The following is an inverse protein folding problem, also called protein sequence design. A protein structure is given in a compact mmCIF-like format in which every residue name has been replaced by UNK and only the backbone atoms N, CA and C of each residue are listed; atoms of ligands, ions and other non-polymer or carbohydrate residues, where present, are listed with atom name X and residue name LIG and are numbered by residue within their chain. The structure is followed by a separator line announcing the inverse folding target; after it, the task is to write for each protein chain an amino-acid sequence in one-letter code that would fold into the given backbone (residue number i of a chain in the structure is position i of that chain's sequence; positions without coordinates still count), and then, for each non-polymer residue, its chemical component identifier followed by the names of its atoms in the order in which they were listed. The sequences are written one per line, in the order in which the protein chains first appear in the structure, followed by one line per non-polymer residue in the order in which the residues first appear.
data_IF_611437451066
#
_entry.id   IF_611437451066
#
_cell.length_a   1.000
_cell.length_b   1.000
_cell.length_c   1.000
_cell.angle_alpha   90.00
_cell.angle_beta   90.00
_cell.angle_gamma   90.00
#
_symmetry.space_group_name_H-M   'P 1'
#
loop_
_entity.id
_entity.type
_entity.pdbx_description
1 polymer ?
#
# COMPACT_ATOMS: atom_id res chain seq x y z
N UNK A 1 -17.62 4.52 -2.56
CA UNK A 1 -15.80 4.12 -2.91
C UNK A 1 -15.65 4.37 -3.83
N UNK A 2 -14.52 5.32 -3.78
CA UNK A 2 -13.89 5.80 -5.29
C UNK A 2 -12.64 5.00 -5.50
N UNK A 3 -12.44 4.28 -6.75
CA UNK A 3 -11.61 3.31 -6.66
C UNK A 3 -10.58 3.82 -7.78
N UNK A 4 -10.85 4.49 -8.31
CA UNK A 4 -10.34 5.66 -9.66
C UNK A 4 -10.38 5.10 -11.27
N UNK A 5 -9.81 5.11 -11.85
CA UNK A 5 -10.00 4.73 -13.63
C UNK A 5 -8.93 3.34 -14.15
N UNK A 6 -8.60 3.36 -13.16
CA UNK A 6 -6.63 2.49 -13.52
C UNK A 6 -7.16 0.96 -13.46
N UNK A 7 -7.35 0.49 -12.45
CA UNK A 7 -7.74 -1.10 -12.47
C UNK A 7 -9.04 -1.57 -12.33
N UNK A 8 -9.36 -2.62 -12.69
CA UNK A 8 -10.28 -3.37 -12.06
C UNK A 8 -10.28 -3.65 -10.25
N UNK A 9 -11.60 -3.93 -9.62
CA UNK A 9 -11.49 -3.96 -8.20
C UNK A 9 -12.03 -5.77 -8.28
N UNK A 10 -11.76 -6.45 -7.83
CA UNK A 10 -10.48 -7.02 -7.36
C UNK A 10 -9.63 -6.63 -8.77
N UNK A 11 -8.10 -6.03 -9.00
CA UNK A 11 -7.25 -6.46 -9.77
C UNK A 11 -6.51 -7.69 -10.38
N UNK A 12 -6.27 -8.35 -11.08
CA UNK A 12 -5.96 -9.39 -11.71
C UNK A 12 -4.50 -9.95 -11.43
N UNK A 13 -4.08 -8.87 -10.94
CA UNK A 13 -2.78 -9.32 -10.06
C UNK A 13 -2.46 -8.05 -9.33
N UNK A 14 -1.65 -7.16 -9.80
CA UNK A 14 -0.51 -5.97 -9.48
C UNK A 14 -1.62 -4.51 -9.28
N UNK A 15 -2.00 -3.88 -7.97
CA UNK A 15 -3.08 -2.93 -7.62
C UNK A 15 -3.03 -2.97 -6.52
N UNK A 16 -2.11 -2.17 -6.09
CA UNK A 16 -2.09 -2.15 -3.97
C UNK A 16 -3.54 -0.68 -3.74
N UNK A 17 -4.03 -0.04 -4.48
CA UNK A 17 -4.73 0.47 -3.71
C UNK A 17 -6.34 -0.32 -4.11
N UNK A 18 -6.65 -0.84 -5.09
CA UNK A 18 -7.46 -1.79 -5.95
C UNK A 18 -7.93 -3.05 -4.66
N UNK A 19 -6.42 -3.42 -4.13
CA UNK A 19 -6.71 -4.84 -3.70
C UNK A 19 -7.17 -4.15 -2.04
N UNK A 20 -6.60 -2.82 -1.74
CA UNK A 20 -7.20 -2.64 -0.20
C UNK A 20 -8.74 -1.99 -0.55
N UNK A 21 -9.30 -2.00 -1.43
CA UNK A 21 -10.76 -1.58 -1.39
C UNK A 21 -11.64 -2.86 -1.76
N UNK A 22 -10.82 -3.91 -2.45
CA UNK A 22 -11.07 -5.21 -2.18
C UNK A 22 -11.37 -5.60 -1.15
N UNK A 23 -10.66 -5.76 -0.15
CA UNK A 23 -10.31 -6.03 1.24
C UNK A 23 -11.24 -5.48 1.85
N UNK A 24 -11.45 -3.60 2.24
CA UNK A 24 -12.07 -3.35 2.88
C UNK A 24 -13.84 -3.36 2.64
N UNK A 25 -14.14 -3.25 1.57
CA UNK A 25 -15.37 -3.09 1.32
C UNK A 25 -16.71 -4.58 1.88
N UNK A 26 -15.87 -5.57 1.61
CA UNK A 26 -16.50 -6.54 2.25
C UNK A 26 -16.93 -6.87 3.70
N UNK A 27 -16.13 -5.91 4.21
CA UNK A 27 -16.44 -5.70 5.74
C UNK A 27 -17.23 -4.69 6.03
N UNK A 28 -17.15 -3.65 5.28
CA UNK A 28 -18.00 -2.52 5.53
C UNK A 28 -19.20 -2.93 4.81
N UNK A 29 -19.66 -3.66 4.16
CA UNK A 29 -21.06 -4.29 3.90
C UNK A 29 -21.32 -5.19 4.95
N UNK A 30 -20.19 -6.18 5.42
CA UNK A 30 -20.88 -6.87 7.19
C UNK A 30 -21.05 -6.53 7.96
N UNK A 31 -20.67 -4.67 7.74
CA UNK A 31 -21.74 -3.89 9.46
C UNK A 31 -22.26 -2.97 8.70
N UNK A 32 -23.37 -3.31 7.88
CA UNK A 32 -24.22 -2.74 7.38
C UNK A 32 -24.06 -1.60 6.36
N UNK A 33 -22.64 -0.94 6.04
CA UNK A 33 -22.64 -0.07 5.05
C UNK A 33 -22.84 -0.12 3.86
N UNK A 34 -23.62 0.12 2.82
CA UNK A 34 -24.24 0.21 1.75
C UNK A 34 -23.17 1.20 0.54
N UNK A 35 -22.64 0.16 -0.49
CA UNK A 35 -21.28 0.88 -1.11
C UNK A 35 -21.87 1.16 -2.59
N UNK A 36 -21.38 2.18 -3.02
CA UNK A 36 -21.70 2.06 -4.61
C UNK A 36 -20.10 2.69 -4.62
N UNK A 37 -19.54 1.63 -5.52
CA UNK A 37 -18.37 1.69 -5.94
C UNK A 37 -18.38 2.36 -7.30
N UNK A 38 -17.60 3.86 -7.35
CA UNK A 38 -17.62 4.30 -8.22
C UNK A 38 -15.60 3.65 -9.22
N UNK A 39 -15.57 2.91 -10.25
CA UNK A 39 -14.79 2.02 -10.96
C UNK A 39 -14.73 2.13 -12.36
N UNK A 40 -13.87 1.05 -12.65
CA UNK A 40 -14.10 0.73 -14.30
C UNK A 40 -15.33 -0.46 -13.94
N UNK A 41 -15.72 -0.92 -15.39
CA UNK A 41 -16.83 -1.83 -15.64
C UNK A 41 -16.62 -3.54 -15.29
N UNK A 42 -15.54 -3.43 -15.86
CA UNK A 42 -14.95 -4.95 -15.46
C UNK A 42 -14.71 -4.92 -14.36
N UNK A 43 -14.80 -4.10 -13.53
CA UNK A 43 -14.40 -4.29 -11.63
C UNK A 43 -16.06 -5.77 -11.51
N UNK A 44 -15.54 -6.52 -10.59
CA UNK A 44 -15.91 -7.69 -10.28
C UNK A 44 -16.61 -7.93 -8.75
N UNK A 45 -15.84 -6.92 -7.45
CA UNK A 45 -16.46 -6.72 -6.42
C UNK A 45 -17.79 -6.53 -6.07
N UNK A 46 -18.25 -7.14 -5.24
CA UNK A 46 -19.87 -7.64 -4.81
C UNK A 46 -19.77 -6.32 -4.27
N UNK A 47 -20.80 -5.08 -4.60
CA UNK A 47 -21.60 -4.18 -3.96
C UNK A 47 -22.76 -3.41 -4.46
N UNK A 48 -23.25 -2.90 -4.04
CA UNK A 48 -24.64 -2.75 -4.06
C UNK A 48 -25.02 -1.93 -5.05
N UNK A 49 -23.93 -1.41 -5.81
CA UNK A 49 -24.01 -0.33 -7.14
C UNK A 49 -22.84 -0.40 -7.75
N UNK A 50 -22.74 -0.15 -8.57
CA UNK A 50 -21.54 0.16 -9.45
C UNK A 50 -21.15 1.69 -10.60
N UNK A 51 -20.56 2.35 -10.76
CA UNK A 51 -20.54 3.90 -11.56
C UNK A 51 -18.95 3.58 -12.25
N UNK A 52 -19.37 3.40 -13.77
CA UNK A 52 -17.92 3.12 -14.18
C UNK A 52 -18.22 4.33 -15.59
N UNK A 53 -17.25 4.60 -16.21
CA UNK A 53 -17.07 5.83 -17.14
C UNK A 53 -16.35 5.00 -18.14
N UNK A 54 -15.45 4.23 -18.03
CA UNK A 54 -14.29 3.28 -18.51
C UNK A 54 -14.74 1.85 -18.63
N UNK A 55 -14.86 1.22 -19.27
CA UNK A 55 -15.63 -0.63 -18.92
C UNK A 55 -14.29 -1.10 -18.99
N UNK A 56 -13.22 -0.91 -19.09
CA UNK A 56 -11.93 -1.32 -18.62
C UNK A 56 -10.86 -0.51 -18.56
N UNK A 57 -9.67 -0.96 -17.24
CA UNK A 57 -8.78 -0.32 -16.30
C UNK A 57 -8.01 0.19 -17.44
N UNK A 58 -7.44 1.75 -16.80
CA UNK A 58 -6.55 2.74 -17.91
C UNK A 58 -5.24 2.75 -17.53
N UNK A 59 -5.03 1.26 -16.48
CA UNK A 59 -3.36 1.26 -16.39
C UNK A 59 -2.35 1.65 -17.09
N UNK A 60 -2.51 1.01 -18.67
CA UNK A 60 -1.39 0.50 -19.40
C UNK A 60 -1.41 2.86 -19.82
N UNK A 61 -2.30 3.16 -19.78
CA UNK A 61 -2.03 4.55 -20.15
C UNK A 61 -0.65 5.53 -19.43
N UNK A 62 -0.87 4.86 -17.81
CA UNK A 62 0.23 5.55 -17.49
C UNK A 62 1.42 6.12 -18.02
N UNK A 63 1.83 5.11 -19.19
CA UNK A 63 3.26 5.15 -20.01
C UNK A 63 3.46 6.00 -20.18
N UNK A 64 2.15 7.27 -20.58
CA UNK A 64 1.55 8.27 -21.96
C UNK A 64 2.17 9.56 -21.35
N UNK A 65 2.92 10.29 -22.09
CA UNK A 65 2.67 11.79 -21.71
C UNK A 65 1.82 12.16 -20.91
N UNK A 66 1.99 12.74 -19.64
CA UNK A 66 1.26 13.68 -18.92
C UNK A 66 0.00 13.82 -19.08
N UNK A 67 0.14 15.05 -20.64
CA UNK A 67 -1.04 16.08 -21.15
C UNK A 67 -1.71 14.91 -21.74
N UNK A 68 -2.03 13.51 -21.98
CA UNK A 68 -2.72 12.11 -22.01
C UNK A 68 -3.19 11.57 -21.58
N UNK A 69 -2.54 11.59 -19.51
CA UNK A 69 -3.13 10.80 -18.59
C UNK A 69 -3.83 12.00 -18.08
N UNK A 70 -3.62 12.86 -17.93
CA UNK A 70 -4.43 13.90 -16.74
C UNK A 70 -5.92 13.54 -17.26
N UNK A 71 -6.02 13.75 -19.02
CA UNK A 71 -7.93 13.56 -19.15
C UNK A 71 -8.47 12.44 -18.54
N UNK A 72 -7.84 11.15 -18.38
CA UNK A 72 -8.30 9.81 -18.07
C UNK A 72 -9.29 10.31 -16.30
N UNK A 73 -8.21 10.43 -15.66
CA UNK A 73 -8.33 10.53 -14.44
C UNK A 73 -9.33 11.46 -14.21
N UNK A 74 -9.50 12.94 -15.06
CA UNK A 74 -10.38 13.93 -14.48
C UNK A 74 -12.09 13.29 -15.21
N UNK A 75 -11.83 12.69 -16.38
CA UNK A 75 -13.19 12.38 -17.04
C UNK A 75 -13.61 11.12 -16.01
N UNK A 76 -13.01 10.09 -15.14
CA UNK A 76 -13.67 9.43 -14.51
C UNK A 76 -14.74 10.18 -13.02
N UNK A 77 -13.60 11.47 -12.89
CA UNK A 77 -13.81 12.28 -11.75
C UNK A 77 -15.10 13.16 -12.45
N UNK A 78 -15.19 13.14 -13.15
CA UNK A 78 -16.09 14.24 -13.87
C UNK A 78 -17.38 13.31 -14.00
N UNK A 79 -17.36 12.21 -14.02
CA UNK A 79 -18.30 10.93 -14.14
C UNK A 79 -18.89 10.85 -12.40
N UNK A 80 -18.09 10.92 -11.55
CA UNK A 80 -18.09 10.67 -10.17
C UNK A 80 -18.88 11.85 -10.18
N UNK A 81 -18.81 13.05 -10.09
CA UNK A 81 -19.32 14.52 -9.60
C UNK A 81 -20.78 14.16 -10.06
N UNK A 82 -20.95 14.22 -11.60
CA UNK A 82 -22.15 13.90 -11.91
C UNK A 82 -23.13 13.23 -11.27
N UNK A 83 -22.70 12.30 -11.13
CA UNK A 83 -23.89 11.11 -10.13
C UNK A 83 -24.15 11.89 -8.90
N UNK A 84 -23.06 12.34 -8.11
CA UNK A 84 -23.00 12.59 -6.83
C UNK A 84 -23.77 13.67 -6.49
N UNK A 85 -24.15 15.00 -7.83
CA UNK A 85 -25.42 15.75 -8.31
C UNK A 85 -26.58 15.21 -8.28
N UNK A 86 -26.34 14.34 -8.60
CA UNK A 86 -27.96 13.49 -9.06
C UNK A 86 -28.85 12.25 -7.76
N UNK A 87 -27.69 12.92 -6.57
CA UNK A 87 -28.33 11.63 -5.98
C UNK A 87 -28.18 12.47 -4.53
N UNK A 88 -29.26 12.24 -3.38
CA UNK A 88 -29.29 12.44 -2.10
C UNK A 88 -29.15 11.38 -1.20
N UNK A 89 -28.85 9.91 -1.35
CA UNK A 89 -28.88 8.58 -0.87
C UNK A 89 -27.12 8.32 -0.28
N UNK A 90 -26.53 9.53 -0.23
CA UNK A 90 -25.11 9.08 -0.07
C UNK A 90 -24.48 9.95 0.89
N UNK A 91 -24.38 9.74 1.87
CA UNK A 91 -24.18 9.68 3.01
C UNK A 91 -22.40 10.46 3.30
N UNK A 92 -21.42 9.94 2.73
CA UNK A 92 -19.89 10.12 2.60
C UNK A 92 -19.57 9.92 1.53
N UNK A 93 -18.52 10.03 0.69
CA UNK A 93 -17.86 9.63 0.00
C UNK A 93 -16.63 9.05 0.65
N UNK A 94 -15.94 8.09 0.07
CA UNK A 94 -14.47 7.50 0.55
C UNK A 94 -13.78 7.73 -0.80
N UNK A 95 -12.92 8.24 -1.06
CA UNK A 95 -11.88 8.80 -2.01
C UNK A 95 -10.54 7.68 -2.07
N UNK A 96 -10.13 6.93 -3.25
CA UNK A 96 -8.85 6.83 -3.07
C UNK A 96 -7.61 7.21 -4.55
N UNK A 97 -8.52 8.27 -5.03
CA UNK A 97 -8.25 8.55 -6.27
C UNK A 97 -7.23 9.65 -6.18
N UNK A 98 -6.05 9.20 -5.62
CA UNK A 98 -4.52 10.45 -5.93
C UNK A 98 -4.85 11.99 -5.41
N UNK A 99 -3.94 12.80 -5.86
CA UNK A 99 -4.12 14.04 -5.79
C UNK A 99 -5.15 14.87 -6.87
N UNK A 100 -5.28 14.35 -7.42
CA UNK A 100 -6.59 14.72 -8.03
C UNK A 100 -7.96 14.45 -8.07
N UNK A 101 -8.15 13.35 -7.09
CA UNK A 101 -9.25 13.30 -6.27
C UNK A 101 -9.77 14.07 -5.22
N UNK A 102 -8.56 13.68 -4.39
CA UNK A 102 -8.81 15.25 -3.28
C UNK A 102 -9.25 16.47 -3.63
N UNK A 103 -8.60 16.57 -5.02
CA UNK A 103 -8.54 18.05 -5.50
C UNK A 103 -9.97 18.16 -5.98
N UNK A 104 -10.35 17.23 -6.85
CA UNK A 104 -12.12 17.57 -7.45
C UNK A 104 -12.86 17.70 -6.12
N UNK A 105 -12.96 16.70 -5.53
CA UNK A 105 -13.91 16.09 -4.09
C UNK A 105 -13.86 17.94 -3.15
N UNK A 106 -12.38 17.95 -3.04
CA UNK A 106 -12.43 19.85 -2.06
C UNK A 106 -13.09 20.50 -3.31
N UNK A 107 -12.95 21.20 -4.56
CA UNK A 107 -13.51 21.80 -5.23
C UNK A 107 -14.76 22.29 -5.25
N UNK A 108 -15.52 20.76 -4.82
CA UNK A 108 -17.04 20.86 -4.64
C UNK A 108 -17.53 21.85 -3.47
N UNK A 109 -16.71 22.03 -2.61
CA UNK A 109 -16.83 22.96 -1.52
C UNK A 109 -18.36 22.61 -0.85
N UNK A 110 -19.28 23.30 -0.60
CA UNK A 110 -20.49 23.02 0.21
C UNK A 110 -21.18 22.31 0.01
N UNK A 111 -21.30 22.31 -1.40
CA UNK A 111 -22.31 21.54 -2.22
C UNK A 111 -21.63 20.15 -2.22
N UNK A 112 -20.49 19.58 -1.79
CA UNK A 112 -20.25 18.55 -2.21
C UNK A 112 -20.42 17.40 -0.62
N UNK A 113 -21.13 16.25 -1.03
CA UNK A 113 -20.88 15.22 0.41
C UNK A 113 -19.69 15.39 1.44
N UNK A 114 -19.92 15.03 2.29
CA UNK A 114 -18.23 14.57 3.36
C UNK A 114 -17.53 13.51 2.99
N UNK A 115 -16.45 13.88 2.83
CA UNK A 115 -15.50 13.41 2.22
C UNK A 115 -14.81 12.77 2.95
N UNK A 116 -13.85 11.57 2.88
CA UNK A 116 -12.92 10.88 3.62
C UNK A 116 -11.89 10.95 2.76
N UNK A 117 -10.65 11.45 1.98
CA UNK A 117 -9.71 10.59 1.27
C UNK A 117 -8.59 9.96 2.36
N UNK A 118 -8.22 8.71 1.89
CA UNK A 118 -6.58 8.23 2.28
C UNK A 118 -5.78 8.23 1.06
N UNK A 119 -4.64 8.84 1.68
CA UNK A 119 -3.59 8.87 1.07
C UNK A 119 -2.80 7.88 1.34
N UNK A 120 -2.47 7.23 0.07
CA UNK A 120 -1.63 6.03 -0.22
C UNK A 120 -0.22 6.26 -0.22
N UNK A 121 -0.28 7.25 -0.98
CA UNK A 121 1.26 7.75 -1.37
C UNK A 121 2.39 8.32 -0.57
N UNK A 122 3.69 8.59 -0.92
CA UNK A 122 4.43 9.37 -0.57
C UNK A 122 3.69 10.72 -1.16
N UNK A 123 3.83 11.93 0.42
CA UNK A 123 3.43 12.63 0.23
C UNK A 123 4.36 14.13 -0.10
N UNK A 124 5.39 13.41 -0.32
CA UNK A 124 6.51 14.63 -1.44
C UNK A 124 6.25 14.82 -2.70
N UNK A 125 5.76 13.37 -3.57
CA UNK A 125 4.58 13.72 -4.85
C UNK A 125 4.06 14.67 -5.36
N UNK A 126 3.00 15.69 -4.65
CA UNK A 126 2.34 16.47 -4.86
C UNK A 126 2.68 17.72 -4.07
N UNK A 127 3.67 18.10 -3.44
CA UNK A 127 4.28 19.25 -2.07
C UNK A 127 3.04 20.29 -2.40
N UNK A 128 3.43 21.04 -3.92
CA UNK A 128 2.20 22.24 -3.88
C UNK A 128 0.76 22.29 -3.83
N UNK A 129 0.29 20.57 -3.81
CA UNK A 129 -1.45 20.60 -3.42
C UNK A 129 -1.36 20.16 -2.18
N UNK A 130 -0.71 19.22 -1.60
CA UNK A 130 -0.88 19.07 -0.21
C UNK A 130 -0.64 20.22 0.63
N UNK A 131 0.33 21.25 0.38
CA UNK A 131 0.63 22.45 1.01
C UNK A 131 -0.20 23.23 0.69
N UNK A 132 -1.14 23.58 0.02
CA UNK A 132 -2.28 24.33 -0.01
C UNK A 132 -3.46 23.53 0.26
N UNK A 133 -3.72 22.84 -0.17
CA UNK A 133 -5.06 22.09 0.93
C UNK A 133 -6.21 22.94 1.39
N UNK A 134 -7.24 23.52 0.78
CA UNK A 134 -8.32 23.42 1.91
C UNK A 134 -9.17 22.94 1.29
N UNK A 135 -9.90 22.07 2.58
CA UNK A 135 -10.72 20.77 2.49
C UNK A 135 -12.13 21.56 2.74
N UNK A 136 -12.06 22.51 3.23
CA UNK A 136 -13.00 23.19 4.31
C UNK A 136 -13.63 22.51 5.33
N UNK A 137 -14.84 22.45 5.19
CA UNK A 137 -15.29 21.38 6.35
C UNK A 137 -15.93 20.35 5.77
N UNK A 138 -16.41 19.84 4.71
CA UNK A 138 -16.40 18.52 3.85
C UNK A 138 -15.40 17.60 3.42
N UNK A 139 -14.45 18.10 3.27
CA UNK A 139 -13.39 16.99 3.22
C UNK A 139 -11.86 16.99 4.37
N UNK A 140 -12.00 15.26 4.63
CA UNK A 140 -11.02 14.86 5.37
C UNK A 140 -10.23 13.83 4.63
N UNK A 141 -9.09 14.05 5.38
CA UNK A 141 -8.31 13.20 4.71
C UNK A 141 -7.72 11.80 6.24
N UNK A 142 -6.91 10.65 5.71
CA UNK A 142 -6.37 9.91 6.71
C UNK A 142 -5.16 9.84 6.13
N UNK A 143 -4.60 8.99 6.99
CA UNK A 143 -2.78 8.35 6.33
C UNK A 143 -2.95 7.00 6.63
N UNK A 144 -2.43 6.19 6.25
CA UNK A 144 -2.12 4.74 6.29
C UNK A 144 -1.47 3.93 7.27
N UNK A 145 -0.38 5.34 7.91
CA UNK A 145 0.36 5.10 9.29
C UNK A 145 0.57 6.50 9.92
N UNK A 146 0.84 6.66 11.21
CA UNK A 146 0.97 7.64 12.18
C UNK A 146 2.13 8.20 11.82
N UNK A 147 3.08 7.65 11.65
CA UNK A 147 4.18 8.18 10.77
C UNK A 147 3.91 9.01 9.36
N UNK A 148 3.24 8.53 8.58
CA UNK A 148 2.65 9.34 7.13
C UNK A 148 2.08 10.65 7.66
N UNK A 149 1.22 10.66 8.70
CA UNK A 149 0.60 11.65 9.14
C UNK A 149 1.56 12.99 9.67
N UNK A 150 2.90 12.39 10.10
CA UNK A 150 3.53 13.04 10.94
C UNK A 150 4.30 14.00 10.43
N UNK A 151 4.85 13.48 9.05
CA UNK A 151 5.47 14.16 7.93
C UNK A 151 4.63 15.23 6.99
N UNK A 152 3.48 14.90 7.08
CA UNK A 152 2.26 15.99 6.18
C UNK A 152 2.30 17.02 6.46
N UNK A 153 2.16 17.80 5.38
CA UNK A 153 2.09 19.41 5.09
C UNK A 153 1.31 20.03 6.43
N UNK A 154 1.69 20.97 6.97
CA UNK A 154 0.07 21.56 8.08
C UNK A 154 -1.61 21.54 7.42
N UNK A 155 -1.42 21.79 6.20
CA UNK A 155 -2.91 21.73 5.18
C UNK A 155 -3.43 20.57 5.44
N UNK A 156 -2.44 19.26 5.31
CA UNK A 156 -3.35 18.19 5.29
C UNK A 156 -2.88 17.65 7.00
N UNK A 157 -2.47 17.94 7.63
CA UNK A 157 -2.68 17.97 8.44
C UNK A 157 -4.03 18.24 10.06
N UNK A 158 -4.60 19.44 9.54
CA UNK A 158 -5.69 19.81 9.72
C UNK A 158 -7.09 19.60 9.48
N UNK A 159 -6.70 18.90 8.02
CA UNK A 159 -7.61 18.31 7.60
C UNK A 159 -7.91 16.71 8.27
N UNK A 160 -6.90 16.56 8.86
CA UNK A 160 -6.60 15.09 9.34
C UNK A 160 -7.91 14.25 10.42
N UNK A 161 -8.01 13.37 10.05
CA UNK A 161 -9.24 12.84 11.13
C UNK A 161 -8.49 11.13 12.05
N UNK A 162 -7.32 11.22 11.39
CA UNK A 162 -6.14 10.06 11.91
C UNK A 162 -5.65 9.17 11.28
N UNK A 163 -5.46 8.05 11.39
CA UNK A 163 -4.93 6.90 10.34
C UNK A 163 -5.65 5.49 10.79
N UNK A 164 -5.37 4.22 9.48
CA UNK A 164 -5.65 3.41 9.42
C UNK A 164 -4.67 2.39 8.92
N UNK A 165 -4.09 1.28 9.85
CA UNK A 165 -3.46 0.53 9.34
C UNK A 165 -4.01 -0.48 7.99
N UNK A 166 -3.02 -0.63 6.90
CA UNK A 166 -3.84 -1.33 5.83
C UNK A 166 -3.65 -3.23 6.12
N UNK A 167 -4.55 -3.94 5.63
CA UNK A 167 -4.98 -5.38 6.34
C UNK A 167 -4.44 -5.82 5.07
N UNK A 168 -4.65 -7.44 5.69
CA UNK A 168 -4.55 -8.67 4.93
C UNK A 168 -5.94 -9.23 4.89
N UNK A 169 -6.02 -10.35 3.84
CA UNK A 169 -6.75 -11.38 4.21
C UNK A 169 -6.16 -12.60 5.22
N UNK A 170 -5.04 -12.24 4.74
CA UNK A 170 -4.04 -13.52 4.89
C UNK A 170 -4.03 -13.45 6.73
N UNK A 171 -4.19 -12.93 7.19
CA UNK A 171 -4.30 -12.40 8.51
C UNK A 171 -5.97 -12.91 9.78
N UNK A 172 -7.02 -13.01 8.55
CA UNK A 172 -7.66 -13.95 8.97
C UNK A 172 -7.59 -15.40 9.60
N UNK A 173 -7.75 -15.87 10.68
CA UNK A 173 -7.39 -16.88 11.09
C UNK A 173 -6.19 -17.81 11.15
N UNK A 174 -5.62 -16.47 11.18
CA UNK A 174 -3.75 -16.78 11.21
C UNK A 174 -2.99 -17.57 12.33
N UNK A 175 -3.38 -16.97 13.32
CA UNK A 175 -3.29 -17.54 14.57
C UNK A 175 -3.21 -18.86 14.69
N UNK A 176 -4.43 -19.41 14.03
CA UNK A 176 -4.88 -20.72 13.48
C UNK A 176 -4.75 -21.69 13.11
N UNK A 177 -3.92 -21.27 11.95
CA UNK A 177 -3.16 -22.13 10.65
C UNK A 177 -2.08 -23.25 11.32
N UNK A 178 -1.93 -24.19 10.95
CA UNK A 178 -0.13 -25.00 11.72
C UNK A 178 1.11 -24.10 10.77
N UNK A 179 1.61 -24.28 12.23
CA UNK A 179 3.12 -23.45 11.59
C UNK A 179 3.70 -23.40 10.69
N UNK A 180 4.28 -22.92 9.90
CA UNK A 180 4.95 -23.23 8.75
C UNK A 180 6.51 -23.45 9.01
N UNK A 181 6.93 -24.38 7.84
CA UNK A 181 8.46 -25.22 8.06
C UNK A 181 9.40 -23.66 7.41
N UNK A 182 9.99 -23.27 8.57
CA UNK A 182 11.36 -22.46 7.90
C UNK A 182 12.33 -22.82 7.12
N UNK A 183 12.54 -22.44 5.66
CA UNK A 183 13.79 -22.54 5.57
C UNK A 183 15.01 -21.59 6.14
N UNK A 184 15.68 -21.38 5.27
CA UNK A 184 17.41 -20.97 5.25
C UNK A 184 16.88 -18.97 5.08
N UNK A 185 16.33 -19.04 3.86
CA UNK A 185 16.39 -18.07 3.29
C UNK A 185 15.66 -16.57 3.51
N UNK A 186 16.52 -15.41 3.24
CA UNK A 186 15.89 -14.62 3.56
C UNK A 186 14.66 -13.59 2.04
N UNK A 187 13.73 -13.23 2.96
CA UNK A 187 13.02 -12.50 1.23
C UNK A 187 13.04 -11.19 1.50
N UNK A 188 13.42 -10.65 0.16
CA UNK A 188 12.61 -8.96 0.21
C UNK A 188 11.34 -9.27 -0.82
N UNK A 189 10.42 -8.51 -0.46
CA UNK A 189 9.57 -8.73 -1.76
C UNK A 189 8.71 -7.40 -1.80
N UNK A 190 9.00 -6.72 -3.34
CA UNK A 190 8.22 -5.92 -3.62
C UNK A 190 9.20 -5.13 -5.01
N UNK A 191 8.45 -4.01 -5.11
CA UNK A 191 9.86 -3.54 -6.82
C UNK A 191 11.08 -3.75 -6.31
N UNK A 192 11.95 -3.79 -7.06
CA UNK A 192 13.48 -3.50 -7.01
C UNK A 192 13.91 -1.65 -7.06
N UNK A 193 13.95 -1.02 -5.99
CA UNK A 193 14.36 0.27 -6.37
C UNK A 193 15.15 0.96 -5.24
N UNK A 194 15.89 2.11 -5.43
CA UNK A 194 16.92 2.65 -4.25
C UNK A 194 16.27 2.85 -3.04
N UNK A 195 15.12 2.56 -2.80
CA UNK A 195 14.38 2.77 -1.66
C UNK A 195 13.86 1.85 -0.96
N UNK A 196 14.05 0.73 -1.40
CA UNK A 196 13.30 -0.36 -1.05
C UNK A 196 15.08 -1.41 -0.85
N UNK A 197 16.27 -1.11 -1.15
CA UNK A 197 17.67 -0.91 -0.16
C UNK A 197 17.59 -2.84 -0.99
N UNK A 198 17.59 -3.30 -2.19
CA UNK A 198 18.08 -5.03 -2.41
C UNK A 198 18.93 -4.63 -1.90
N UNK A 199 20.04 -3.77 -2.69
CA UNK A 199 21.32 -3.60 -3.17
C UNK A 199 22.42 -4.02 -1.35
N UNK A 200 21.47 -3.47 -0.26
CA UNK A 200 22.20 -3.97 0.88
C UNK A 200 21.76 -5.19 1.30
N UNK A 201 20.39 -5.42 0.87
CA UNK A 201 20.06 -6.85 1.22
C UNK A 201 21.27 -7.99 0.52
N UNK A 202 21.40 -7.75 -0.61
CA UNK A 202 22.17 -8.62 -1.82
C UNK A 202 23.65 -8.78 -0.79
N UNK A 203 24.14 -7.19 -0.64
CA UNK A 203 25.41 -7.15 0.30
C UNK A 203 25.35 -8.40 1.32
N UNK A 204 24.12 -8.05 2.20
CA UNK A 204 24.47 -8.02 3.72
C UNK A 204 24.24 -9.85 3.22
N UNK A 205 23.46 -10.72 2.41
CA UNK A 205 23.31 -11.74 2.28
C UNK A 205 24.85 -12.63 2.03
N UNK A 206 26.27 -12.24 1.08
CA UNK A 206 27.30 -12.58 1.06
C UNK A 206 27.79 -12.61 2.64
N UNK A 207 28.22 -11.33 3.04
CA UNK A 207 28.45 -10.98 4.16
C UNK A 207 27.98 -12.16 5.43
N UNK A 208 26.63 -12.28 5.56
CA UNK A 208 26.24 -13.70 6.33
C UNK A 208 26.52 -14.75 6.01
N UNK A 209 26.76 -15.14 4.68
CA UNK A 209 26.64 -16.51 4.05
C UNK A 209 24.68 -17.18 4.53
N UNK A 210 24.14 -16.00 4.24
CA UNK A 210 22.28 -16.54 4.59
C UNK A 210 21.82 -16.44 2.58
N UNK A 211 21.61 -17.65 2.53
CA UNK A 211 20.61 -17.50 1.00
C UNK A 211 19.42 -15.76 1.22
N UNK A 212 19.30 -15.30 -0.21
CA UNK A 212 18.59 -14.38 -0.27
C UNK A 212 17.89 -14.48 -1.24
N UNK A 213 16.49 -14.40 -1.10
CA UNK A 213 15.59 -14.67 -2.43
C UNK A 213 14.79 -13.05 -2.50
N UNK A 214 14.58 -12.09 -4.07
CA UNK A 214 14.50 -10.85 -4.12
C UNK A 214 13.38 -11.60 -4.65
N UNK A 215 12.39 -10.83 -5.05
CA UNK A 215 10.70 -11.04 -5.43
C UNK A 215 10.25 -9.86 -5.83
N UNK A 216 10.23 -9.56 -7.19
CA UNK A 216 9.55 -8.60 -7.62
C UNK A 216 9.88 -7.76 -8.90
N UNK A 217 9.33 -6.91 -9.67
CA UNK A 217 9.69 -6.37 -10.54
C UNK A 217 11.03 -5.76 -10.90
N UNK A 218 11.62 -5.41 -11.75
CA UNK A 218 12.60 -4.74 -11.75
C UNK A 218 11.89 -2.97 -13.09
N UNK A 219 11.34 -2.18 -12.60
CA UNK A 219 11.20 -1.29 -13.83
C UNK A 219 9.58 -1.95 -14.03
N UNK A 220 9.58 -2.26 -15.53
CA UNK A 220 8.20 -2.85 -16.30
C UNK A 220 8.77 -4.41 -16.37
N UNK A 221 9.59 -5.00 -15.85
CA UNK A 221 10.25 -6.35 -16.29
C UNK A 221 9.83 -7.24 -15.01
N UNK A 222 9.05 -8.15 -15.40
CA UNK A 222 8.36 -8.85 -14.38
C UNK A 222 9.07 -10.83 -14.07
N UNK A 223 9.85 -10.71 -15.23
CA UNK A 223 10.60 -11.67 -14.97
C UNK A 223 12.25 -11.71 -15.73
N UNK A 224 13.06 -12.44 -14.98
CA UNK A 224 14.70 -12.08 -14.93
C UNK A 224 14.66 -12.71 -16.80
N UNK A 225 14.05 -13.52 -17.91
CA UNK A 225 14.49 -13.64 -18.71
C UNK A 225 13.92 -12.47 -19.79
N UNK A 226 12.79 -11.99 -19.02
CA UNK A 226 12.53 -10.61 -20.16
C UNK A 226 13.64 -9.19 -20.14
N UNK A 227 13.89 -9.03 -18.83
CA UNK A 227 15.06 -7.82 -18.74
C UNK A 227 16.75 -8.63 -19.51
N UNK A 228 16.89 -10.04 -19.05
CA UNK A 228 17.79 -10.27 -20.09
C UNK A 228 18.00 -10.21 -21.43
N UNK A 229 16.99 -10.09 -21.97
CA UNK A 229 16.03 -9.99 -23.31
C UNK A 229 16.28 -8.76 -24.16
N UNK A 230 16.39 -7.64 -23.11
CA UNK A 230 16.03 -6.43 -22.87
C UNK A 230 17.37 -5.55 -23.67
N UNK A 231 17.19 -4.57 -24.82
CA UNK A 231 18.59 -3.83 -25.40
C UNK A 231 18.66 -2.57 -24.16
N UNK A 232 19.79 -2.02 -24.63
CA UNK A 232 20.55 -0.76 -24.14
C UNK A 232 19.58 0.24 -23.59
N UNK A 233 18.11 0.43 -24.18
CA UNK A 233 17.19 1.15 -24.16
C UNK A 233 17.00 1.43 -22.55
N UNK A 234 16.46 -0.41 -22.07
CA UNK A 234 15.79 -0.95 -20.66
C UNK A 234 16.88 0.19 -19.83
N UNK A 235 18.04 0.54 -20.21
CA UNK A 235 18.53 1.30 -18.72
C UNK A 235 18.15 2.79 -18.80
N UNK A 236 17.05 3.04 -19.29
CA UNK A 236 16.23 4.69 -19.42
C UNK A 236 15.91 4.67 -18.12
N UNK A 237 15.36 3.73 -18.13
CA UNK A 237 14.34 3.43 -16.57
C UNK A 237 15.40 3.05 -15.26
N UNK A 238 14.87 4.51 -14.07
CA UNK A 238 15.95 4.50 -13.27
C UNK A 238 15.97 3.20 -12.47
N UNK A 239 14.71 2.71 -12.32
CA UNK A 239 14.95 0.72 -11.62
C UNK A 239 15.58 0.28 -12.09
N UNK A 240 15.75 0.08 -13.54
CA UNK A 240 16.26 -1.27 -14.37
C UNK A 240 17.64 -0.62 -14.25
N UNK A 241 18.22 0.56 -14.35
CA UNK A 241 19.70 0.96 -13.93
C UNK A 241 20.00 0.73 -12.85
N UNK A 242 19.00 1.05 -11.86
CA UNK A 242 19.63 0.86 -10.07
C UNK A 242 20.06 -0.92 -10.02
N UNK A 243 19.31 -1.56 -10.39
CA UNK A 243 19.46 -3.11 -10.22
C UNK A 243 20.79 -3.37 -11.07
N UNK A 244 20.94 -3.38 -12.43
CA UNK A 244 22.01 -3.42 -13.19
C UNK A 244 23.43 -3.15 -12.38
N UNK A 245 23.63 -1.78 -12.11
CA UNK A 245 24.67 -1.14 -11.21
C UNK A 245 24.82 -1.66 -10.38
N UNK A 246 24.08 -1.78 -9.26
CA UNK A 246 23.94 -2.32 -7.29
C UNK A 246 23.60 -3.26 -7.21
N UNK A 247 22.35 -4.31 -7.91
CA UNK A 247 21.54 -5.21 -7.05
C UNK A 247 22.57 -6.33 -7.80
N UNK A 248 22.75 -6.28 -9.27
CA UNK A 248 22.71 -7.68 -10.29
C UNK A 248 23.97 -7.79 -10.10
N UNK A 249 25.10 -7.26 -9.59
CA UNK A 249 26.73 -7.75 -9.56
C UNK A 249 26.60 -8.31 -7.92
N UNK A 250 25.91 -8.81 -7.37
CA UNK A 250 25.30 -9.34 -6.07
C UNK A 250 24.49 -10.49 -6.60
N UNK A 251 23.67 -10.79 -7.70
CA UNK A 251 22.81 -11.52 -8.09
C UNK A 251 23.66 -12.94 -8.94
N UNK A 252 24.20 -13.94 -7.90
CA UNK A 252 25.24 -15.33 -8.55
C UNK A 252 23.89 -16.35 -8.88
N UNK A 253 22.82 -16.23 -8.54
CA UNK A 253 21.77 -17.03 -8.65
C UNK A 253 21.83 -18.92 -7.85
N UNK A 254 22.83 -18.62 -6.69
CA UNK A 254 22.51 -19.95 -6.06
C UNK A 254 22.24 -18.98 -4.44
N UNK A 255 23.38 -17.71 -4.06
CA UNK A 255 23.19 -17.59 -2.49
C UNK A 255 22.81 -15.79 -2.70
N UNK A 256 22.27 -15.46 -3.44
CA UNK A 256 21.76 -14.35 -3.96
C UNK A 256 20.36 -14.40 -5.48
N UNK A 257 19.49 -14.64 -5.70
CA UNK A 257 18.68 -14.92 -6.09
C UNK A 257 17.64 -13.76 -6.68
N UNK A 258 17.34 -13.31 -8.06
CA UNK A 258 16.21 -12.61 -8.40
C UNK A 258 15.23 -13.17 -8.95
N UNK A 259 14.00 -14.19 -8.55
CA UNK A 259 13.00 -15.01 -9.21
C UNK A 259 11.99 -14.09 -10.21
N UNK A 260 11.93 -12.51 -10.07
CA UNK A 260 10.73 -11.89 -10.55
C UNK A 260 9.73 -11.68 -10.20
N UNK A 261 8.69 -11.47 -10.39
CA UNK A 261 7.31 -10.82 -9.53
C UNK A 261 6.55 -12.08 -9.15
N UNK A 262 5.95 -13.00 -8.09
CA UNK A 262 5.38 -13.87 -8.01
C UNK A 262 4.19 -13.70 -7.31
N UNK A 263 3.53 -14.23 -6.84
CA UNK A 263 1.56 -14.14 -7.05
C UNK A 263 1.36 -14.95 -6.44
N UNK A 264 0.18 -15.23 -5.47
CA UNK A 264 -0.67 -16.76 -5.26
C UNK A 264 -0.02 -17.12 -4.57
N UNK A 265 -0.60 -18.25 -4.34
CA UNK A 265 -0.05 -19.45 -3.91
C UNK A 265 1.86 -20.00 -3.47
N UNK A 266 2.33 -19.49 -4.66
CA UNK A 266 3.22 -19.12 -5.20
C UNK A 266 4.29 -17.58 -3.81
N UNK A 267 3.62 -16.82 -4.01
CA UNK A 267 4.14 -15.64 -3.19
C UNK A 267 3.77 -16.20 -1.85
N UNK A 268 2.99 -16.86 -1.27
CA UNK A 268 2.69 -17.03 -0.16
C UNK A 268 3.49 -17.76 0.81
N UNK A 269 3.82 -19.06 -0.28
CA UNK A 269 4.76 -20.11 0.14
C UNK A 269 6.44 -19.94 0.63
N UNK A 270 6.15 -19.13 -0.23
CA UNK A 270 8.13 -18.26 -0.58
C UNK A 270 7.96 -16.87 0.88
N UNK A 271 7.29 -16.42 1.40
CA UNK A 271 6.86 -15.98 2.37
C UNK A 271 6.36 -16.39 3.78
N UNK A 272 5.92 -17.96 3.50
CA UNK A 272 5.83 -18.50 4.84
C UNK A 272 6.93 -19.06 5.04
N UNK A 273 7.36 -19.99 4.27
CA UNK A 273 9.07 -20.43 4.29
C UNK A 273 9.90 -19.44 4.59
N UNK A 274 9.71 -18.15 4.78
CA UNK A 274 11.18 -17.01 4.65
C UNK A 274 12.17 -17.21 6.06
N UNK A 275 12.89 -17.33 6.37
CA UNK A 275 13.77 -17.47 7.85
C UNK A 275 13.12 -16.28 8.49
N UNK A 276 13.27 -14.99 7.55
CA UNK A 276 13.21 -13.52 7.94
C UNK A 276 12.31 -13.09 6.57
N UNK A 277 11.76 -11.74 6.83
CA UNK A 277 11.80 -11.04 5.49
C UNK A 277 12.37 -9.78 5.86
N UNK A 278 13.05 -9.46 4.92
CA UNK A 278 14.32 -8.14 5.58
C UNK A 278 13.33 -6.76 4.22
N UNK A 279 13.47 -5.76 5.26
CA UNK A 279 12.92 -4.67 4.91
C UNK A 279 14.11 -3.51 4.71
N UNK A 280 15.44 -3.51 4.39
CA UNK A 280 16.47 -2.42 4.50
C UNK A 280 16.09 -1.43 3.91
N UNK A 281 14.91 -0.39 4.06
CA UNK A 281 14.28 0.23 3.61
C UNK A 281 15.30 1.97 3.71
N UNK A 282 15.63 2.98 2.68
CA UNK A 282 16.17 4.13 2.61
C UNK A 282 15.15 5.00 2.35
N UNK A 283 14.02 4.79 2.62
CA UNK A 283 12.86 5.36 2.10
C UNK A 283 11.26 5.08 3.25
N UNK A 284 10.73 6.72 3.27
CA UNK A 284 9.24 6.34 4.70
C UNK A 284 8.69 5.98 3.94
N UNK A 285 8.06 4.35 4.36
CA UNK A 285 7.04 3.11 4.36
C UNK A 285 6.38 3.84 4.00
N UNK A 286 4.78 4.10 3.83
CA UNK A 286 3.97 4.84 4.22
C UNK A 286 2.76 3.44 4.99
N UNK A 287 2.66 2.34 4.29
CA UNK A 287 1.59 1.26 4.73
C UNK A 287 2.42 0.09 5.12
N UNK A 288 3.47 -0.43 4.35
CA UNK A 288 3.69 -1.64 4.72
C UNK A 288 3.26 -2.87 4.75
N UNK A 289 2.27 -2.84 3.68
CA UNK A 289 1.62 -4.31 3.37
C UNK A 289 2.32 -5.56 2.96
N UNK A 290 3.47 -5.23 2.63
CA UNK A 290 4.52 -7.20 2.62
C UNK A 290 4.75 -6.97 3.87
N UNK A 291 4.85 -6.14 5.23
CA UNK A 291 5.22 -6.41 6.15
C UNK A 291 4.42 -6.95 7.07
N UNK A 292 2.90 -6.80 6.98
CA UNK A 292 1.80 -7.35 7.61
C UNK A 292 1.60 -8.05 6.93
N UNK A 293 1.53 -9.06 5.47
CA UNK A 293 1.44 -10.01 4.81
C UNK A 293 2.29 -11.18 5.72
N UNK A 294 4.00 -10.71 5.64
CA UNK A 294 4.85 -11.43 6.32
C UNK A 294 4.66 -11.96 7.54
N UNK A 295 4.22 -11.13 8.26
CA UNK A 295 3.78 -11.50 9.94
C UNK A 295 2.20 -12.67 9.97
N UNK A 296 1.14 -12.39 9.24
CA UNK A 296 0.14 -13.02 8.73
C UNK A 296 0.62 -14.62 8.60
N UNK A 297 1.71 -14.72 7.89
CA UNK A 297 2.16 -16.21 7.25
C UNK A 297 3.28 -16.25 8.50
N UNK A 298 3.77 -16.21 9.35
CA UNK A 298 4.23 -16.63 10.55
C UNK A 298 5.70 -16.22 10.12
N UNK A 299 6.25 -15.36 9.24
CA UNK A 299 7.44 -14.61 9.19
C UNK A 299 8.02 -13.67 9.89
N UNK A 300 8.80 -13.49 10.94
CA UNK A 300 9.16 -12.37 11.51
C UNK A 300 10.16 -11.28 10.34
N UNK A 301 10.10 -10.15 10.75
CA UNK A 301 10.82 -9.34 9.64
C UNK A 301 11.72 -8.86 10.30
N UNK A 302 12.75 -8.14 9.62
CA UNK A 302 14.04 -7.57 10.09
C UNK A 302 13.95 -6.33 8.95
N UNK A 303 14.11 -5.08 9.86
CA UNK A 303 14.00 -4.06 9.16
C UNK A 303 14.80 -2.95 9.32
N UNK A 304 15.23 -1.82 8.49
CA UNK A 304 15.53 -0.33 9.14
C UNK A 304 13.87 0.11 9.76
N UNK A 305 14.14 0.68 10.34
CA UNK A 305 13.03 1.85 11.30
C UNK A 305 12.79 2.92 10.64
N UNK A 306 12.40 2.61 9.47
CA UNK A 306 11.33 3.58 8.21
C UNK A 306 10.13 3.76 8.38
N UNK A 307 9.34 4.99 8.25
CA UNK A 307 8.15 5.02 8.05
C UNK A 307 7.22 4.07 8.38
N UNK A 308 6.06 3.34 8.52
CA UNK A 308 5.46 2.96 8.95
C UNK A 308 5.88 1.50 9.53
N UNK A 309 7.22 1.05 9.93
CA UNK A 309 7.62 0.24 10.45
C UNK A 309 8.06 -0.42 11.96
N UNK A 310 8.33 0.71 12.34
CA UNK A 310 7.89 0.57 14.19
C UNK A 310 6.60 0.73 14.30
N UNK A 311 5.37 0.99 13.79
CA UNK A 311 3.91 1.00 13.84
C UNK A 311 3.57 -0.23 13.56
N UNK A 312 4.07 -1.70 12.68
CA UNK A 312 3.47 -2.25 12.54
C UNK A 312 4.62 -3.91 13.18
N UNK A 313 5.62 -3.13 13.38
CA UNK A 313 6.51 -4.31 14.04
C UNK A 313 6.98 -4.08 15.69
N UNK A 314 6.43 -5.03 16.30
CA UNK A 314 6.84 -4.94 17.58
C UNK A 314 8.37 -5.26 17.98
N UNK A 315 9.43 -4.91 18.40
CA UNK A 315 10.91 -5.32 18.13
C UNK A 315 10.57 -6.23 19.07
N UNK A 316 11.84 -7.27 19.03
CA UNK A 316 11.99 -8.32 20.08
C UNK A 316 11.10 -9.56 19.92
N UNK A 317 9.70 -9.30 19.65
CA UNK A 317 8.64 -9.86 19.07
C UNK A 317 8.08 -10.55 17.86
N UNK A 318 7.77 -9.51 16.99
CA UNK A 318 7.23 -10.16 15.78
C UNK A 318 8.52 -9.69 14.80
N UNK A 319 9.50 -8.65 14.89
CA UNK A 319 10.63 -8.73 13.96
C UNK A 319 12.00 -7.73 14.97
N UNK A 320 12.74 -7.54 14.45
CA UNK A 320 13.87 -6.52 14.71
C UNK A 320 14.38 -5.19 14.00
N UNK A 321 14.37 -4.59 14.50
CA UNK A 321 14.14 -2.99 13.87
C UNK A 321 15.67 -2.73 14.50
N UNK A 322 16.64 -1.62 13.53
CA UNK A 322 17.60 -0.97 13.87
C UNK A 322 17.51 0.31 12.92
N UNK A 323 18.19 1.50 13.15
CA UNK A 323 18.36 2.63 12.40
C UNK A 323 19.68 2.68 11.58
N UNK A 324 20.54 1.56 12.06
CA UNK A 324 22.14 1.30 11.37
C UNK A 324 22.08 0.07 10.16
N UNK A 325 22.01 0.13 9.24
CA UNK A 325 22.13 -0.72 8.08
C UNK A 325 23.63 -1.87 8.22
N UNK A 326 24.47 -1.14 8.65
CA UNK A 326 25.49 -2.22 9.32
C UNK A 326 24.88 -3.15 10.99
N UNK A 327 23.86 -2.61 11.09
CA UNK A 327 23.72 -4.05 12.60
C UNK A 327 22.61 -5.41 11.93
N UNK A 328 22.10 -4.76 10.25
CA UNK A 328 20.92 -5.14 10.15
C UNK A 328 21.81 -7.30 10.06
N UNK A 329 22.71 -7.47 9.95
CA UNK A 329 23.47 -8.83 9.87
C UNK A 329 23.41 -9.58 11.15
N UNK A 330 23.82 -8.55 12.31
CA UNK A 330 23.18 -9.59 13.66
C UNK A 330 21.94 -10.00 13.43
N UNK A 331 21.09 -8.59 13.18
CA UNK A 331 19.38 -8.71 13.81
C UNK A 331 19.08 -9.93 12.75
N UNK A 332 19.48 -10.36 11.16
CA UNK A 332 19.01 -11.44 10.40
C UNK A 332 19.62 -12.63 11.12
N UNK A 333 20.60 -12.62 11.93
CA UNK A 333 21.20 -14.33 12.65
C UNK A 333 20.36 -13.90 13.83
N UNK A 334 19.51 -13.13 14.31
CA UNK A 334 19.31 -13.33 15.82
C UNK A 334 17.34 -13.55 15.35
N UNK A 335 17.48 -13.23 13.92
CA UNK A 335 15.70 -13.47 14.17
C UNK A 335 15.34 -15.06 14.12
N UNK A 336 15.91 -15.77 14.02
CA UNK A 336 15.76 -17.57 14.10
C UNK A 336 14.90 -17.43 15.76
N UNK A 337 15.64 -17.02 16.59
CA UNK A 337 15.27 -16.77 18.05
C UNK A 337 13.83 -16.20 18.22
N UNK A 338 12.88 -15.84 17.37
CA UNK A 338 11.66 -15.41 16.43
C UNK A 338 10.92 -15.98 16.84
N UNK A 339 9.39 -16.42 17.75
CA UNK A 339 8.50 -16.87 17.46
C UNK A 339 7.84 -16.77 16.03
N UNK A 340 7.45 -17.78 15.38
CA UNK A 340 6.41 -17.42 13.88
C UNK A 340 4.87 -17.40 14.84
N UNK A 341 4.67 -18.26 15.72
CA UNK A 341 3.92 -18.13 16.43
C UNK A 341 3.02 -16.30 17.04
N UNK A 342 3.32 -15.99 17.36
CA UNK A 342 3.93 -14.74 17.99
C UNK A 342 3.42 -13.71 16.40
N UNK A 343 4.20 -14.06 15.76
CA UNK A 343 3.92 -12.81 14.32
C UNK A 343 2.44 -13.28 14.06
N UNK A 344 1.78 -14.40 13.84
CA UNK A 344 0.59 -14.35 13.52
C UNK A 344 -0.54 -14.38 14.14
N UNK A 345 -0.04 -14.74 15.68
CA UNK A 345 -1.19 -13.75 16.50
C UNK A 345 -1.49 -12.48 16.44
N UNK A 346 -0.11 -11.57 16.31
CA UNK A 346 -0.64 -10.27 16.46
C UNK A 346 -0.69 -9.58 15.12
N UNK A 347 -1.00 -10.46 13.95
CA UNK A 347 -1.71 -10.01 12.86
C UNK A 347 -2.94 -10.71 12.66
N UNK A 348 -3.41 -11.35 12.75
CA UNK A 348 -4.02 -11.70 13.61
C UNK A 348 -5.82 -10.47 14.25
N UNK A 349 -4.34 -10.00 15.25
CA UNK A 349 -5.15 -8.90 16.31
C UNK A 349 -5.60 -8.21 15.60
N UNK A 350 -4.53 -7.47 15.07
CA UNK A 350 -4.16 -5.90 14.46
C UNK A 350 -4.85 -5.40 13.05
N UNK A 351 -4.45 -6.48 12.14
CA UNK A 351 -4.26 -6.39 10.47
C UNK A 351 -5.30 -7.30 9.81
N UNK A 352 -6.09 -7.85 10.01
CA UNK A 352 -7.60 -8.54 9.48
C UNK A 352 -8.34 -7.38 8.53
N UNK A 353 -8.96 -7.56 8.03
CA UNK A 353 -9.78 -6.65 7.12
C UNK A 353 -11.37 -6.00 7.80
N UNK A 354 -11.05 -7.12 9.25
CA UNK A 354 -12.61 -6.60 10.15
C UNK A 354 -12.26 -5.49 11.07
N UNK A 355 -11.06 -5.29 11.32
CA UNK A 355 -9.78 -4.46 12.30
C UNK A 355 -9.75 -3.55 11.34
N UNK A 356 -9.60 -3.30 10.12
CA UNK A 356 -9.51 -2.18 8.92
C UNK A 356 -10.92 -1.44 9.00
N UNK A 357 -12.22 -2.50 8.54
CA UNK A 357 -13.01 -1.68 8.41
C UNK A 357 -13.91 -1.20 9.45
N UNK A 358 -13.53 -1.49 10.72
CA UNK A 358 -13.81 -1.28 12.01
C UNK A 358 -13.34 0.34 12.12
N UNK A 359 -11.94 0.58 11.97
CA UNK A 359 -11.70 1.61 12.44
C UNK A 359 -11.84 2.94 11.06
N UNK A 360 -12.17 2.25 9.97
CA UNK A 360 -12.88 3.24 9.31
C UNK A 360 -14.18 3.87 9.46
N UNK A 361 -15.28 3.14 9.64
CA UNK A 361 -16.26 3.29 9.86
C UNK A 361 -16.45 4.30 11.25
N UNK A 362 -15.22 4.17 12.21
CA UNK A 362 -15.13 5.30 13.21
C UNK A 362 -14.44 6.99 12.68
N UNK A 363 -13.69 6.67 11.25
CA UNK A 363 -12.95 7.88 10.70
C UNK A 363 -14.48 8.39 10.10
N UNK A 364 -15.47 7.60 9.52
CA UNK A 364 -16.78 8.27 8.81
C UNK A 364 -17.93 8.83 9.32
N UNK A 365 -17.65 8.23 10.81
CA UNK A 365 -18.39 8.90 11.98
C UNK A 365 -17.76 10.63 12.19
N UNK A 366 -16.50 10.19 12.34
CA UNK A 366 -15.58 11.82 12.62
C UNK A 366 -15.81 13.09 11.40
N UNK A 367 -16.21 12.06 10.10
CA UNK A 367 -15.77 13.36 9.13
C UNK A 367 -17.54 13.44 9.05
N UNK A 368 -18.91 12.89 9.14
CA UNK A 368 -19.90 13.15 9.58
C UNK A 368 -20.22 14.37 10.03
N UNK A 369 -19.53 14.31 11.73
CA UNK A 369 -19.84 15.18 12.69
C UNK A 369 -19.02 16.56 12.16
N UNK A 370 -17.63 16.23 11.47
CA UNK A 370 -17.06 17.37 10.87
C UNK A 370 -18.15 18.19 9.84
N UNK A 371 -18.99 17.65 9.12
CA UNK A 371 -19.75 17.65 8.08
C UNK A 371 -20.92 18.97 8.75
N UNK A 372 -21.06 18.33 9.53
CA UNK A 372 -22.59 18.58 10.61
C UNK A 372 -22.52 19.85 11.52
N UNK A 373 -21.56 20.11 11.93
CA UNK A 373 -20.98 21.01 12.70
C UNK A 373 -21.08 22.65 12.16
N UNK A 374 -22.27 23.42 13.46
CA UNK A 374 -21.79 25.10 12.62
C UNK A 374 -20.95 25.69 12.19
N UNK A 375 -20.80 26.48 11.16
CA UNK A 375 -19.81 26.96 10.94
C UNK A 375 -19.38 28.23 12.55
N UNK A 376 -18.91 28.36 13.37
CA UNK A 376 -18.06 29.57 14.23
C UNK A 376 -18.23 30.53 12.98
N UNK A 377 -18.30 31.30 12.40
CA UNK A 377 -18.48 32.78 11.94
C UNK A 377 -17.17 33.36 12.28
N UNK A 378 -15.59 33.30 11.85
CA UNK A 378 -14.61 34.25 12.53
C UNK A 378 -15.22 35.73 12.97
N UNK A 379 -14.98 36.14 14.13
CA UNK A 379 -14.97 37.17 14.83
C UNK A 379 -14.32 38.69 14.03
#
# INVERSE_FOLDING_TARGET
MNAGPWLSVPPPGYGGIENVIATLVPELRRLGVRVVLASVGSSTLPVDEQISVFADGQFAALQRPYNQVCGIAQAHLAGVVRELHSRDDVDLVHDHVEAVGLATLAAMGPAGPPTLHTLHWDLAKHPALYGSLDGGDRVRVNGVSASQLARAPLALREHSVGHVHLSTPLAVDADRRPRPDKGEHLLILGRINPGKGQDVGARLAHRVGIPLVLAGPVGPYHRPADLAAAGDEARQNPDVQFFLDEVAPHVDGDLVRWVGTVAGQERDDLLASARASLFPLRWEEPGGTAVVESLALGTPVVATARGCLPELIEHGRTGLLTTDEEELGDLVLAAELLDPDECRRVAAQRFTPAVMAQRYVELYERVRQSASAPRLLPA
#
